data_IF_381692385834
#
_entry.id   IF_381692385834
#
_cell.length_a   1.000
_cell.length_b   1.000
_cell.length_c   1.000
_cell.angle_alpha   90.00
_cell.angle_beta   90.00
_cell.angle_gamma   90.00
#
_symmetry.space_group_name_H-M   'P 1'
#
loop_
_entity.id
_entity.type
_entity.pdbx_description
1 polymer ?
#
# COMPACT_ATOMS: atom_id res chain seq x y z
N UNK A 1 2.37 -3.83 12.40
CA UNK A 1 1.97 -2.16 12.16
C UNK A 1 1.11 -2.15 13.30
N UNK A 2 0.97 -0.80 13.80
CA UNK A 2 0.06 -0.37 15.29
C UNK A 2 -1.11 -0.72 14.81
N UNK A 3 -1.45 -0.36 13.00
CA UNK A 3 -2.88 -0.96 12.62
C UNK A 3 -2.92 -2.03 11.54
N UNK A 4 -4.22 -2.12 11.38
CA UNK A 4 -4.18 -3.75 10.51
C UNK A 4 -5.66 -3.19 9.70
N UNK A 5 -5.52 -4.39 8.93
CA UNK A 5 -6.80 -4.35 8.14
C UNK A 5 -7.61 -2.61 7.55
N UNK A 6 -6.82 -2.34 7.75
CA UNK A 6 -7.22 -0.57 6.44
C UNK A 6 -6.85 -0.03 5.29
N UNK A 7 -7.80 -0.12 4.32
CA UNK A 7 -6.92 -0.36 3.06
C UNK A 7 -6.93 1.41 2.72
N UNK A 8 -5.61 1.63 2.14
CA UNK A 8 -5.29 3.00 1.68
C UNK A 8 -5.64 3.05 0.35
N UNK A 9 -6.62 3.95 0.32
CA UNK A 9 -7.17 4.40 -1.24
C UNK A 9 -6.81 5.54 -1.36
N UNK A 10 -5.77 5.57 -2.38
CA UNK A 10 -6.11 7.48 -3.06
C UNK A 10 -6.94 7.68 -4.40
N UNK A 11 -7.40 8.70 -4.48
CA UNK A 11 -8.67 9.33 -5.53
C UNK A 11 -8.04 9.76 -6.49
N UNK A 12 -7.81 10.00 -7.74
CA UNK A 12 -7.36 11.05 -8.63
C UNK A 12 -6.23 11.05 -9.08
N UNK A 13 -5.56 10.03 -9.99
CA UNK A 13 -4.39 10.03 -10.59
C UNK A 13 -3.74 11.26 -11.08
N UNK A 14 -3.95 12.42 -11.74
CA UNK A 14 -3.16 13.52 -11.88
C UNK A 14 -2.57 14.27 -10.78
N UNK A 15 -3.55 14.26 -9.69
CA UNK A 15 -3.27 14.73 -8.22
C UNK A 15 -1.97 14.06 -7.82
N UNK A 16 -2.23 12.11 -7.18
CA UNK A 16 -1.44 11.52 -6.50
C UNK A 16 -0.68 10.99 -7.31
N UNK A 17 -0.34 11.03 -8.79
CA UNK A 17 0.63 10.36 -9.28
C UNK A 17 1.87 10.54 -9.68
N UNK A 18 2.15 12.45 -9.49
CA UNK A 18 3.43 12.51 -9.21
C UNK A 18 4.03 11.96 -7.72
N UNK A 19 2.77 12.00 -6.61
CA UNK A 19 4.12 11.46 -5.06
C UNK A 19 4.18 9.92 -5.98
N UNK A 20 3.48 9.25 -5.97
CA UNK A 20 3.99 8.01 -6.28
C UNK A 20 5.08 7.35 -7.45
N UNK A 21 4.84 8.44 -8.25
CA UNK A 21 6.47 8.55 -9.24
C UNK A 21 7.65 8.91 -8.09
N UNK A 22 7.18 9.77 -7.19
CA UNK A 22 8.73 10.12 -6.01
C UNK A 22 8.76 9.07 -5.46
N UNK A 23 7.99 8.46 -4.73
CA UNK A 23 8.27 7.01 -3.76
C UNK A 23 8.76 6.55 -4.73
N UNK A 24 8.52 5.62 -6.04
CA UNK A 24 9.24 4.74 -6.49
C UNK A 24 10.24 5.52 -7.11
N UNK A 25 10.93 6.21 -7.62
CA UNK A 25 11.96 6.84 -8.11
C UNK A 25 12.79 7.15 -7.33
N UNK A 26 12.45 7.92 -6.03
CA UNK A 26 13.70 8.11 -5.10
C UNK A 26 13.10 7.04 -3.48
N UNK A 27 12.47 7.10 -2.82
CA UNK A 27 12.02 6.26 -1.43
C UNK A 27 12.47 4.65 -1.89
N UNK A 28 11.57 4.55 -2.69
CA UNK A 28 12.14 2.70 -3.39
C UNK A 28 13.57 2.11 -3.48
N UNK A 29 14.08 3.75 -4.53
CA UNK A 29 15.80 3.49 -4.85
C UNK A 29 16.52 3.49 -3.83
N UNK A 30 16.27 4.08 -3.05
CA UNK A 30 17.37 4.30 -1.85
C UNK A 30 16.83 3.70 -0.29
N UNK A 31 16.45 2.74 -0.88
CA UNK A 31 16.21 1.56 0.21
C UNK A 31 15.34 2.03 1.55
N UNK A 32 14.05 3.26 1.42
CA UNK A 32 13.94 3.57 1.90
C UNK A 32 12.32 3.19 2.92
N UNK A 33 11.74 2.78 1.41
CA UNK A 33 10.53 1.84 1.09
C UNK A 33 10.83 0.23 0.78
N UNK A 34 10.11 -0.52 1.01
CA UNK A 34 10.21 -2.07 -0.11
C UNK A 34 9.07 -1.79 -1.17
N UNK A 35 9.05 -2.45 -2.11
CA UNK A 35 7.99 -2.51 -3.27
C UNK A 35 6.48 -3.23 -2.58
N UNK A 36 6.79 -3.28 -1.66
CA UNK A 36 5.36 -4.27 -0.60
C UNK A 36 5.04 -3.01 0.05
N UNK A 37 5.37 -1.99 0.22
CA UNK A 37 4.92 -0.98 0.96
C UNK A 37 4.50 -0.40 0.23
N UNK A 38 4.32 -0.37 -1.30
CA UNK A 38 3.77 1.02 -2.00
C UNK A 38 2.69 -0.26 -2.52
N UNK A 39 2.90 -1.54 -2.41
CA UNK A 39 1.81 -2.28 -2.73
C UNK A 39 0.15 -2.51 -2.08
N UNK A 40 0.61 -1.42 -0.67
CA UNK A 40 -0.44 -1.75 0.22
C UNK A 40 -1.36 0.00 -0.04
N UNK A 41 -0.58 0.47 -1.18
CA UNK A 41 -1.55 1.83 -1.52
C UNK A 41 -2.35 1.16 -2.97
N UNK A 42 -3.58 2.03 -3.34
CA UNK A 42 -4.34 1.24 -4.21
C UNK A 42 -4.62 2.82 -4.71
N UNK A 43 -4.38 3.20 -6.27
CA UNK A 43 -4.93 4.31 -7.06
C UNK A 43 -6.16 4.42 -8.06
N UNK A 44 -7.15 5.05 -7.58
CA UNK A 44 -8.47 4.83 -8.31
C UNK A 44 -8.91 6.66 -9.02
N UNK A 45 -9.49 6.05 -9.91
CA UNK A 45 -10.36 7.46 -10.49
C UNK A 45 -11.86 7.41 -10.66
N UNK A 46 -12.21 5.83 -10.30
CA UNK A 46 -13.58 5.59 -10.06
C UNK A 46 -13.99 5.99 -8.50
N UNK A 47 -15.27 6.82 -8.68
CA UNK A 47 -15.73 6.44 -7.04
C UNK A 47 -16.68 5.26 -7.03
N UNK A 48 -17.28 4.23 -8.19
CA UNK A 48 -17.76 3.49 -8.47
C UNK A 48 -16.54 2.16 -7.29
N UNK A 49 -15.38 2.09 -8.06
CA UNK A 49 -14.46 1.10 -7.85
C UNK A 49 -13.41 1.85 -6.37
N UNK A 50 -13.74 2.63 -6.10
CA UNK A 50 -13.51 3.11 -4.50
C UNK A 50 -14.53 2.11 -3.39
N UNK A 51 -15.39 2.48 -3.92
CA UNK A 51 -16.80 1.92 -2.88
C UNK A 51 -16.54 0.68 -3.12
N UNK A 52 -16.03 -0.26 -4.26
CA UNK A 52 -15.65 -1.74 -4.36
C UNK A 52 -14.98 -1.97 -3.51
N UNK A 53 -14.02 -1.83 -3.80
CA UNK A 53 -12.57 -1.68 -3.16
C UNK A 53 -12.94 -1.23 -1.22
N UNK A 54 -13.34 -0.43 -0.61
CA UNK A 54 -13.64 -0.71 0.46
C UNK A 54 -14.56 -1.62 1.09
N UNK A 55 -15.84 -2.08 0.21
CA UNK A 55 -16.66 -3.30 0.54
C UNK A 55 -15.68 -4.40 0.38
N UNK A 56 -14.97 -4.74 -0.42
CA UNK A 56 -14.25 -5.92 -0.77
C UNK A 56 -12.83 -6.05 0.43
N UNK A 57 -12.57 -4.73 0.94
CA UNK A 57 -11.29 -5.30 2.04
C UNK A 57 -11.95 -5.20 3.47
N UNK A 58 -13.27 -4.41 3.34
CA UNK A 58 -14.15 -4.42 5.13
C UNK A 58 -14.74 -5.54 4.82
N UNK A 59 -15.53 -6.38 4.71
CA UNK A 59 -16.35 -7.43 4.56
C UNK A 59 -15.53 -8.87 3.82
N UNK A 60 -15.26 -8.53 3.27
CA UNK A 60 -13.99 -9.81 2.20
C UNK A 60 -12.98 -10.21 2.89
N UNK A 61 -12.48 -9.37 3.35
CA UNK A 61 -10.87 -9.05 4.09
C UNK A 61 -9.76 -9.65 3.51
N UNK A 62 -9.43 -10.50 2.86
CA UNK A 62 -8.21 -11.76 2.50
C UNK A 62 -7.23 -11.18 1.48
N UNK A 63 -7.68 -10.33 0.96
CA UNK A 63 -6.48 -9.64 -0.11
C UNK A 63 -5.51 -8.31 0.71
N UNK A 64 -6.34 -7.83 2.01
CA UNK A 64 -5.39 -6.57 2.29
C UNK A 64 -4.23 -7.25 3.29
N UNK A 65 -5.21 -8.67 3.93
CA UNK A 65 -4.14 -9.23 5.47
C UNK A 65 -2.97 -9.86 4.49
N UNK A 66 -2.80 -9.88 2.93
CA UNK A 66 -1.80 -10.73 2.31
C UNK A 66 -0.82 -9.81 1.78
N UNK A 67 -1.55 -8.51 1.31
CA UNK A 67 -0.89 -7.27 1.17
C UNK A 67 0.33 -6.57 2.68
N UNK A 68 -0.37 -6.88 3.57
CA UNK A 68 0.02 -6.33 5.15
C UNK A 68 1.36 -7.57 5.34
N UNK A 69 0.84 -8.73 5.36
CA UNK A 69 1.64 -9.54 5.55
C UNK A 69 3.38 -9.90 5.05
N UNK A 70 3.16 -9.54 3.37
CA UNK A 70 4.08 -9.26 2.32
C UNK A 70 4.90 -7.99 2.69
N UNK A 71 4.15 -6.89 3.19
CA UNK A 71 4.94 -5.80 3.71
C UNK A 71 5.74 -5.68 4.87
N UNK A 72 5.23 -6.73 6.11
CA UNK A 72 5.49 -6.84 7.17
C UNK A 72 6.77 -7.93 7.07
N UNK A 73 6.80 -8.71 6.15
CA UNK A 73 7.70 -10.38 5.98
C UNK A 73 9.30 -9.09 5.19
N UNK A 74 8.88 -8.52 4.60
CA UNK A 74 9.82 -7.25 3.81
C UNK A 74 10.51 -7.14 4.63
N UNK A 75 9.84 -6.23 5.74
CA UNK A 75 10.56 -4.82 6.52
C UNK A 75 11.18 -6.42 7.59
N UNK A 76 11.23 -7.20 8.34
CA UNK A 76 11.71 -8.26 9.15
C UNK A 76 12.61 -8.54 8.31
N UNK A 77 12.72 -9.04 7.57
CA UNK A 77 13.99 -9.51 6.81
C UNK A 77 15.34 -8.46 6.61
N UNK A 78 15.00 -7.33 6.30
CA UNK A 78 15.68 -6.28 6.61
C UNK A 78 16.26 -5.72 8.20
N UNK A 79 15.34 -5.89 8.85
CA UNK A 79 15.83 -5.36 10.11
C UNK A 79 16.21 -7.07 10.63
N UNK A 80 17.77 -6.77 10.59
CA UNK A 80 18.44 -7.66 12.04
C UNK A 80 18.68 -6.59 13.38
N UNK A 81 18.00 -6.81 14.30
CA UNK A 81 18.94 -5.72 15.54
C UNK A 81 19.49 -6.19 16.13
N UNK A 82 20.36 -5.43 16.18
CA UNK A 82 21.77 -5.52 16.47
C UNK A 82 21.82 -5.55 18.34
#
# INVERSE_FOLDING_TARGET
>A
GKVRHFPVILFGSDYWGGLLAWMRDTQLADGKISSADLDLITLSDSPQEVCDLIRTAMIEGGWLEAKEAAARQVTEQVYSPD
#
